data_IF_538679174149
#
_entry.id   IF_538679174149
#
_cell.length_a   1.000
_cell.length_b   1.000
_cell.length_c   1.000
_cell.angle_alpha   90.00
_cell.angle_beta   90.00
_cell.angle_gamma   90.00
#
_symmetry.space_group_name_H-M   'P 1'
#
loop_
_entity.id
_entity.type
_entity.pdbx_description
1 polymer ?
#
# COMPACT_ATOMS: atom_id res chain seq x y z
N UNK A 1 5.28 20.93 31.71
CA UNK A 1 5.17 21.54 31.14
C UNK A 1 6.42 21.79 30.26
N UNK A 2 6.74 20.80 28.91
CA UNK A 2 7.90 20.71 27.80
C UNK A 2 8.70 22.21 27.63
N UNK A 3 9.58 23.00 27.79
CA UNK A 3 9.88 23.99 27.80
C UNK A 3 10.53 24.12 26.33
N UNK A 4 9.62 24.06 25.53
CA UNK A 4 10.02 24.29 24.44
C UNK A 4 11.12 25.57 23.67
N UNK A 5 10.61 26.62 24.38
CA UNK A 5 11.54 27.94 24.05
C UNK A 5 12.78 27.66 24.46
N UNK A 6 12.92 27.39 25.46
CA UNK A 6 14.24 27.21 26.25
C UNK A 6 15.66 25.94 25.12
N UNK A 7 14.34 25.08 24.43
CA UNK A 7 14.97 24.28 23.71
C UNK A 7 15.59 24.55 22.34
N UNK A 8 14.51 25.48 21.97
CA UNK A 8 14.85 25.85 20.22
C UNK A 8 16.04 27.16 20.42
N UNK A 9 15.97 28.17 21.88
CA UNK A 9 17.08 29.21 21.95
C UNK A 9 18.38 28.10 22.17
N UNK A 10 18.36 27.16 22.88
CA UNK A 10 19.51 26.49 23.05
C UNK A 10 20.06 26.09 21.38
N UNK A 11 19.59 25.53 20.42
CA UNK A 11 19.26 25.17 19.41
C UNK A 11 19.72 26.39 18.62
N UNK A 12 19.54 27.43 18.91
CA UNK A 12 19.40 28.61 18.17
C UNK A 12 18.62 28.89 16.69
N UNK A 13 17.35 28.43 16.93
CA UNK A 13 16.01 28.07 16.22
C UNK A 13 15.09 29.32 16.59
N UNK A 14 15.09 30.16 15.85
CA UNK A 14 13.56 31.04 15.88
C UNK A 14 12.36 30.54 15.09
N UNK A 15 11.42 29.92 16.09
CA UNK A 15 10.06 29.75 16.00
C UNK A 15 9.15 30.72 14.14
N UNK A 16 9.45 31.55 14.58
CA UNK A 16 8.83 32.55 13.99
C UNK A 16 9.45 32.66 12.42
N UNK A 17 10.55 31.93 12.67
CA UNK A 17 11.50 31.99 11.02
C UNK A 17 12.55 31.28 11.06
N UNK A 18 12.06 29.68 11.30
CA UNK A 18 12.91 28.55 11.23
C UNK A 18 13.68 28.32 9.63
N UNK A 19 14.79 27.74 10.25
CA UNK A 19 16.03 27.12 9.18
C UNK A 19 14.97 26.43 8.31
N UNK A 20 15.63 26.84 6.73
CA UNK A 20 14.74 26.10 5.55
C UNK A 20 14.77 24.75 5.58
N UNK A 21 16.06 24.05 6.14
CA UNK A 21 15.77 22.69 6.47
C UNK A 21 14.87 21.55 7.07
N UNK A 22 13.87 23.13 7.85
CA UNK A 22 12.89 22.45 8.82
C UNK A 22 11.50 23.09 8.50
N UNK A 23 11.95 24.31 7.97
CA UNK A 23 10.61 24.95 7.52
C UNK A 23 10.12 24.35 6.46
N UNK A 24 9.21 22.98 6.18
CA UNK A 24 8.38 22.20 5.64
C UNK A 24 7.78 21.25 5.85
N UNK A 25 6.86 20.73 5.02
CA UNK A 25 6.45 19.78 5.39
C UNK A 25 6.53 18.40 5.23
N UNK A 26 6.12 17.67 6.18
CA UNK A 26 6.63 16.00 6.43
C UNK A 26 5.65 15.36 5.79
N UNK A 27 4.88 15.93 4.50
CA UNK A 27 3.87 14.49 4.38
C UNK A 27 4.33 14.78 2.52
N UNK A 28 5.76 14.57 1.75
CA UNK A 28 5.55 14.53 0.47
C UNK A 28 5.95 13.02 -0.02
N UNK A 29 5.21 12.13 -0.01
CA UNK A 29 5.54 10.78 -0.52
C UNK A 29 5.04 10.78 -2.02
N UNK A 30 5.59 10.46 -2.78
CA UNK A 30 4.82 10.25 -4.26
C UNK A 30 3.97 9.07 -4.48
N UNK A 31 3.09 9.28 -5.39
CA UNK A 31 2.09 7.99 -6.08
C UNK A 31 2.83 6.63 -5.95
N UNK A 32 2.27 5.83 -4.89
CA UNK A 32 3.29 4.65 -4.87
C UNK A 32 1.54 3.59 -4.27
N UNK A 33 2.25 2.33 -6.39
CA UNK A 33 1.48 1.15 -6.53
C UNK A 33 2.10 0.19 -5.91
N UNK A 34 2.06 -0.59 -4.74
CA UNK A 34 2.55 -1.47 -4.25
C UNK A 34 2.74 -2.73 -5.33
N UNK A 35 2.20 -3.11 -6.06
CA UNK A 35 1.98 -4.16 -7.05
C UNK A 35 2.74 -3.87 -8.29
N UNK A 36 3.48 -2.80 -8.10
CA UNK A 36 3.92 -2.25 -9.41
C UNK A 36 5.57 -2.47 -8.90
N UNK A 37 5.91 -2.66 -7.69
CA UNK A 37 7.08 -2.56 -7.17
C UNK A 37 8.13 -3.74 -6.76
N UNK A 38 9.29 -3.73 -7.23
CA UNK A 38 10.04 -5.07 -6.22
C UNK A 38 10.45 -4.58 -4.71
N UNK A 39 10.27 -5.52 -3.75
CA UNK A 39 10.50 -5.04 -2.08
C UNK A 39 12.19 -5.59 -1.84
N UNK A 40 12.87 -5.08 -1.53
CA UNK A 40 13.65 -6.00 -0.72
C UNK A 40 13.90 -5.07 0.87
N UNK A 41 14.68 -5.56 1.80
CA UNK A 41 14.57 -4.91 3.01
C UNK A 41 16.24 -4.52 3.40
N UNK A 42 16.40 -3.79 3.58
CA UNK A 42 18.06 -3.25 4.08
C UNK A 42 18.04 -2.65 5.27
N UNK A 43 19.26 -2.26 6.03
CA UNK A 43 19.66 -1.78 6.77
C UNK A 43 20.88 -0.72 6.58
N UNK A 44 20.38 0.79 6.81
CA UNK A 44 21.30 1.72 6.04
C UNK A 44 21.20 2.99 7.11
N UNK A 45 22.57 3.62 7.12
CA UNK A 45 22.55 5.31 7.25
C UNK A 45 21.78 6.04 6.15
N UNK A 46 20.53 6.71 6.56
CA UNK A 46 19.34 7.40 5.83
C UNK A 46 19.97 9.02 6.16
N UNK A 47 20.24 9.61 4.94
CA UNK A 47 19.75 11.43 5.47
C UNK A 47 18.63 11.57 5.38
N UNK A 48 18.39 12.38 6.79
CA UNK A 48 17.61 12.90 7.56
C UNK A 48 16.69 13.82 6.67
N UNK A 49 17.22 15.03 5.64
CA UNK A 49 17.13 15.63 4.40
C UNK A 49 15.75 14.65 3.80
N UNK A 50 16.38 13.42 3.50
CA UNK A 50 15.52 12.54 2.60
C UNK A 50 14.36 11.70 2.77
N UNK A 51 13.91 11.96 4.47
CA UNK A 51 12.91 11.77 4.71
C UNK A 51 12.08 12.69 4.77
N UNK A 52 10.77 12.35 4.14
CA UNK A 52 9.89 13.60 3.45
C UNK A 52 8.02 13.36 3.68
N UNK A 53 8.09 12.17 4.40
CA UNK A 53 6.91 11.82 4.96
C UNK A 53 6.71 10.80 6.28
N UNK A 54 5.71 11.63 7.00
CA UNK A 54 5.44 10.70 8.25
C UNK A 54 4.68 9.86 7.96
N UNK A 55 4.03 8.93 9.36
CA UNK A 55 2.93 7.75 9.42
C UNK A 55 1.93 8.57 9.19
N UNK A 56 1.48 9.21 9.95
CA UNK A 56 0.27 9.60 10.55
C UNK A 56 -0.47 10.86 9.46
N UNK A 57 -1.85 10.77 9.50
CA UNK A 57 -2.08 12.06 9.09
C UNK A 57 -2.27 13.19 9.75
N UNK A 58 -2.04 12.91 11.00
CA UNK A 58 -2.44 14.06 12.16
C UNK A 58 -0.99 15.13 11.96
N UNK A 59 -0.04 14.70 11.22
CA UNK A 59 0.73 15.63 10.91
C UNK A 59 0.78 15.73 9.25
N UNK A 60 -0.54 15.63 8.39
CA UNK A 60 -0.03 15.74 7.13
C UNK A 60 0.16 17.37 6.52
N UNK A 61 -0.60 18.30 7.43
CA UNK A 61 -0.63 19.24 6.94
C UNK A 61 0.75 20.53 7.97
N UNK A 62 1.17 19.57 8.83
CA UNK A 62 2.16 20.32 10.34
C UNK A 62 3.52 20.48 9.38
N UNK A 63 4.11 21.25 9.34
CA UNK A 63 5.54 21.81 9.68
C UNK A 63 6.93 20.83 10.49
N UNK A 64 7.77 20.81 10.02
CA UNK A 64 8.29 19.78 10.87
C UNK A 64 8.40 19.99 12.81
N UNK A 65 8.31 21.51 12.72
CA UNK A 65 8.57 21.76 14.16
C UNK A 65 7.44 21.57 14.53
N UNK A 66 5.76 22.35 14.08
CA UNK A 66 4.77 21.89 14.30
C UNK A 66 4.37 20.18 14.98
N UNK A 67 5.08 19.48 13.82
CA UNK A 67 4.66 17.46 14.06
C UNK A 67 5.00 17.63 15.32
N UNK A 68 6.97 18.05 15.48
CA UNK A 68 7.92 17.77 16.63
C UNK A 68 6.61 17.84 18.03
N UNK A 69 6.20 19.02 17.87
CA UNK A 69 5.78 19.96 19.29
C UNK A 69 4.55 18.87 19.30
N UNK A 70 3.91 19.11 18.59
CA UNK A 70 2.34 17.75 18.23
C UNK A 70 2.84 16.39 18.59
N UNK A 71 3.98 15.80 18.64
CA UNK A 71 4.38 14.63 19.38
C UNK A 71 4.46 14.63 20.67
N UNK A 72 4.82 16.21 21.69
CA UNK A 72 5.20 15.72 23.07
C UNK A 72 6.43 15.14 22.96
N UNK A 73 7.13 15.26 22.48
CA UNK A 73 8.84 14.51 22.92
C UNK A 73 9.30 14.94 24.68
N UNK A 74 8.95 14.31 25.52
CA UNK A 74 8.43 13.94 27.11
C UNK A 74 9.95 15.09 27.44
N UNK A 75 9.25 15.92 28.21
CA UNK A 75 10.38 17.36 29.23
C UNK A 75 12.07 16.99 29.37
N UNK A 76 12.14 14.91 30.33
CA UNK A 76 13.08 14.98 30.16
C UNK A 76 14.28 14.97 29.08
N UNK A 77 13.62 14.06 27.93
CA UNK A 77 14.32 14.32 26.47
C UNK A 77 14.97 15.35 26.20
N UNK A 78 14.20 16.69 26.30
CA UNK A 78 14.75 17.98 25.62
C UNK A 78 16.00 18.38 26.59
N UNK A 79 15.56 18.58 28.26
CA UNK A 79 16.35 18.91 29.00
C UNK A 79 17.60 17.65 28.84
N UNK A 80 17.47 16.21 28.44
CA UNK A 80 19.37 15.82 28.02
C UNK A 80 19.58 15.96 27.11
N UNK A 81 18.94 16.61 25.91
CA UNK A 81 19.54 16.87 25.13
C UNK A 81 20.22 18.16 25.16
N UNK A 82 19.98 19.00 25.74
CA UNK A 82 20.72 19.99 26.22
C UNK A 82 21.90 19.96 27.13
N UNK A 83 22.24 18.58 27.39
CA UNK A 83 22.88 18.76 28.66
C UNK A 83 24.11 17.50 27.85
N UNK A 84 23.55 16.84 27.13
CA UNK A 84 24.22 15.64 26.31
C UNK A 84 23.98 15.68 24.63
N UNK A 85 24.16 16.75 23.98
CA UNK A 85 24.33 16.50 22.76
C UNK A 85 24.29 14.91 21.65
N UNK A 86 25.55 14.62 22.47
CA UNK A 86 26.69 13.42 21.83
C UNK A 86 25.86 12.65 22.07
N UNK A 87 25.21 12.10 23.10
CA UNK A 87 24.51 10.97 23.36
C UNK A 87 23.67 10.64 22.31
N UNK A 88 22.91 12.03 21.59
CA UNK A 88 21.64 11.47 20.32
C UNK A 88 22.30 11.29 19.33
N UNK A 89 23.54 11.88 19.11
CA UNK A 89 24.33 11.61 17.73
C UNK A 89 24.51 10.25 17.65
N UNK A 90 24.97 9.78 18.98
CA UNK A 90 25.58 8.47 18.94
C UNK A 90 24.48 7.59 18.74
N UNK A 91 23.76 7.73 19.70
CA UNK A 91 22.12 7.23 19.65
C UNK A 91 21.52 7.14 18.12
N UNK A 92 21.16 7.90 17.38
CA UNK A 92 20.41 8.10 16.37
C UNK A 92 21.37 7.24 14.77
N UNK A 93 22.71 7.15 15.06
CA UNK A 93 23.10 6.71 14.31
C UNK A 93 23.77 5.36 14.35
N UNK A 94 23.09 4.61 15.54
CA UNK A 94 23.75 3.32 16.20
C UNK A 94 22.28 2.32 15.68
N UNK A 95 22.56 1.13 15.63
CA UNK A 95 21.81 0.04 15.04
C UNK A 95 20.87 0.11 16.36
N UNK A 96 19.44 -0.28 16.16
CA UNK A 96 18.32 -1.06 17.22
C UNK A 96 18.68 -2.13 18.21
N UNK A 97 19.65 -2.62 18.39
CA UNK A 97 20.02 -3.58 19.60
C UNK A 97 21.18 -2.43 20.06
N UNK A 98 21.89 -1.66 19.73
CA UNK A 98 22.95 -0.73 20.34
C UNK A 98 22.45 0.24 21.00
N UNK A 99 21.03 0.69 20.34
CA UNK A 99 19.98 1.68 21.27
C UNK A 99 19.61 1.30 22.58
N UNK A 100 19.27 -0.32 21.97
CA UNK A 100 18.26 -1.04 23.48
C UNK A 100 19.61 -1.19 24.35
N UNK A 101 21.52 -1.22 24.37
CA UNK A 101 22.07 -1.21 25.63
C UNK A 101 22.36 0.39 25.90
N UNK A 102 21.99 1.14 24.88
CA UNK A 102 22.16 2.80 25.23
C UNK A 102 21.04 3.09 26.52
N UNK A 103 19.66 2.91 25.90
CA UNK A 103 18.53 3.59 26.44
C UNK A 103 17.34 2.56 27.47
N UNK A 104 18.13 1.26 27.54
CA UNK A 104 17.21 -0.08 28.57
C UNK A 104 16.00 -0.22 28.19
N UNK A 105 15.36 0.28 27.19
CA UNK A 105 13.67 0.12 26.21
C UNK A 105 13.68 -1.18 25.40
N UNK A 106 12.94 -1.35 25.29
CA UNK A 106 13.02 -2.46 24.13
C UNK A 106 13.17 -2.55 22.63
N UNK A 107 13.38 -3.25 22.04
CA UNK A 107 13.50 -3.26 20.44
C UNK A 107 12.54 -1.98 19.65
N UNK A 108 11.68 -2.64 20.00
CA UNK A 108 10.60 -1.45 19.08
C UNK A 108 10.50 -0.48 19.53
N UNK A 109 11.00 0.05 20.57
CA UNK A 109 11.11 1.66 21.20
C UNK A 109 12.18 2.64 20.83
N UNK A 110 13.06 1.43 20.45
CA UNK A 110 14.01 1.98 19.96
C UNK A 110 14.48 1.87 17.85
N UNK A 111 13.33 1.48 17.15
CA UNK A 111 13.44 0.68 16.03
C UNK A 111 13.12 2.09 15.36
N UNK A 112 13.87 2.38 14.45
CA UNK A 112 13.40 3.43 13.33
C UNK A 112 12.97 2.38 11.72
N UNK A 113 12.04 2.37 11.35
CA UNK A 113 11.78 1.59 9.78
C UNK A 113 11.06 2.63 8.80
N UNK A 114 11.64 2.94 7.79
CA UNK A 114 11.41 3.52 6.63
C UNK A 114 10.76 2.58 5.87
N UNK A 115 10.02 3.49 4.55
CA UNK A 115 9.66 2.73 3.31
C UNK A 115 10.55 3.92 2.56
N UNK A 116 11.21 3.46 1.23
CA UNK A 116 11.83 4.22 0.49
C UNK A 116 11.00 3.84 -0.81
N UNK A 117 10.83 4.82 -1.78
CA UNK A 117 10.28 5.04 -2.93
C UNK A 117 10.54 5.91 -3.65
N UNK A 118 11.25 5.71 -4.63
CA UNK A 118 12.16 6.78 -5.66
C UNK A 118 12.97 8.13 -4.64
N UNK A 119 13.95 7.69 -4.21
CA UNK A 119 14.25 8.74 -3.45
C UNK A 119 13.60 9.27 -1.81
N UNK A 120 12.32 8.78 -1.77
CA UNK A 120 12.01 9.57 -0.76
C UNK A 120 11.54 8.33 0.30
N UNK A 121 11.67 9.09 1.60
CA UNK A 121 11.42 8.41 2.79
C UNK A 121 10.24 8.40 3.85
N UNK A 122 9.54 7.31 3.76
CA UNK A 122 8.32 7.41 4.52
C UNK A 122 8.71 6.78 5.74
N UNK A 123 8.50 7.59 6.95
CA UNK A 123 8.28 6.94 8.33
C UNK A 123 7.08 5.87 8.41
N UNK A 124 7.69 4.72 8.80
CA UNK A 124 6.84 3.21 9.49
C UNK A 124 6.48 3.35 10.93
N UNK A 125 7.92 3.53 11.13
CA UNK A 125 7.83 3.42 12.74
C UNK A 125 9.51 4.39 13.24
N UNK A 126 9.25 5.03 14.69
CA UNK A 126 9.79 6.16 14.95
C UNK A 126 9.61 7.70 14.89
N UNK A 127 8.49 8.19 14.45
CA UNK A 127 7.89 9.32 14.29
C UNK A 127 8.71 10.23 15.07
N UNK A 128 8.78 10.15 16.31
CA UNK A 128 9.56 11.00 17.34
C UNK A 128 10.79 11.41 17.07
N UNK A 129 11.44 9.82 16.98
CA UNK A 129 12.81 9.89 16.80
C UNK A 129 13.50 10.83 15.25
N UNK A 130 12.75 10.49 14.26
CA UNK A 130 13.00 10.96 13.26
C UNK A 130 12.92 12.22 13.15
N UNK A 131 11.49 13.20 13.99
CA UNK A 131 11.54 14.67 14.11
C UNK A 131 12.27 15.07 15.12
N UNK A 132 12.42 14.72 16.02
CA UNK A 132 13.65 15.20 16.92
C UNK A 132 15.04 14.81 16.36
N UNK A 133 15.58 13.98 15.33
CA UNK A 133 16.41 14.20 14.59
C UNK A 133 17.04 15.44 13.98
N UNK A 134 15.64 15.77 12.88
CA UNK A 134 14.79 16.81 12.42
C UNK A 134 15.88 18.33 12.51
N UNK A 135 14.90 18.19 13.79
CA UNK A 135 14.60 19.42 14.48
C UNK A 135 16.04 19.85 15.23
N UNK A 136 16.94 19.04 15.76
CA UNK A 136 18.08 19.17 16.50
C UNK A 136 19.44 19.01 15.35
N UNK A 137 19.12 18.83 13.84
CA UNK A 137 20.34 19.11 13.25
C UNK A 137 21.40 17.69 12.67
N UNK A 138 20.37 16.44 13.18
CA UNK A 138 21.60 15.06 12.80
C UNK A 138 21.65 14.53 12.16
N UNK A 139 22.38 14.64 10.87
CA UNK A 139 22.58 14.47 9.32
C UNK A 139 22.21 13.33 8.86
N UNK A 140 22.09 12.40 9.30
CA UNK A 140 21.92 10.76 9.21
C UNK A 140 21.19 9.52 10.68
N UNK A 141 20.47 8.90 10.04
CA UNK A 141 20.34 7.89 11.15
C UNK A 141 20.34 6.54 10.49
N UNK A 142 20.62 5.86 11.63
CA UNK A 142 19.94 4.33 10.98
C UNK A 142 18.62 3.94 11.08
N UNK A 143 18.43 3.32 10.31
CA UNK A 143 16.86 2.87 9.76
C UNK A 143 17.00 1.45 9.19
N UNK A 144 16.03 0.21 9.14
CA UNK A 144 15.69 -0.55 8.82
C UNK A 144 14.90 -0.16 7.73
N UNK A 145 15.27 0.01 6.22
CA UNK A 145 14.15 0.31 4.84
C UNK A 145 14.16 -0.80 3.94
N UNK A 146 12.57 -0.51 4.21
CA UNK A 146 11.79 -1.05 2.86
C UNK A 146 11.90 -0.47 1.56
N UNK A 147 12.76 -1.15 0.62
CA UNK A 147 12.84 -0.22 -0.44
C UNK A 147 11.97 -1.02 -1.52
N UNK A 148 11.00 0.01 -2.15
CA UNK A 148 10.53 -0.16 -3.59
C UNK A 148 11.08 0.44 -4.65
N UNK A 149 11.49 -0.83 -5.76
CA UNK A 149 11.77 -0.44 -7.28
C UNK A 149 10.63 -0.43 -7.94
N UNK A 150 10.38 0.35 -8.80
CA UNK A 150 9.36 -0.33 -10.20
C UNK A 150 10.03 -1.11 -10.91
N UNK A 151 9.32 -2.03 -11.06
CA UNK A 151 8.92 -3.34 -12.01
C UNK A 151 8.39 -3.18 -13.22
N UNK A 152 9.47 -2.79 -14.07
CA UNK A 152 8.65 -3.10 -15.18
C UNK A 152 7.70 -4.08 -16.01
N UNK A 153 8.08 -5.37 -15.45
CA UNK A 153 7.04 -6.37 -15.97
C UNK A 153 5.17 -5.80 -15.05
N UNK A 154 5.93 -5.62 -13.57
CA UNK A 154 4.74 -5.69 -13.10
C UNK A 154 4.04 -4.67 -13.20
N UNK A 155 4.57 -3.62 -13.80
CA UNK A 155 3.72 -2.15 -14.22
C UNK A 155 3.12 -2.74 -15.51
N UNK A 156 3.82 -3.25 -16.43
CA UNK A 156 3.10 -3.52 -17.74
C UNK A 156 1.93 -4.42 -17.59
N UNK A 157 1.40 -5.38 -16.42
CA UNK A 157 0.60 -6.36 -15.94
C UNK A 157 -1.18 -5.49 -15.39
N UNK A 158 -0.34 -4.72 -14.48
CA UNK A 158 -1.13 -3.74 -13.94
C UNK A 158 -2.01 -2.61 -14.96
N UNK A 159 -0.98 -2.50 -15.91
CA UNK A 159 -1.32 -1.55 -17.09
C UNK A 159 -2.92 -2.47 -17.53
N UNK A 160 -2.46 -3.45 -17.94
CA UNK A 160 -3.08 -4.61 -18.42
C UNK A 160 -4.32 -5.36 -17.64
N UNK A 161 -4.09 -5.69 -16.48
CA UNK A 161 -5.33 -5.59 -15.86
C UNK A 161 -6.48 -4.45 -15.04
N UNK A 162 -6.20 -3.54 -15.39
CA UNK A 162 -6.67 -2.07 -15.15
C UNK A 162 -7.43 -1.90 -16.18
N UNK A 163 -6.42 -1.87 -17.77
CA UNK A 163 -7.79 -2.11 -19.04
C UNK A 163 -8.45 -3.40 -19.22
N UNK A 164 -8.73 -3.94 -18.41
CA UNK A 164 -9.34 -5.65 -18.24
C UNK A 164 -10.67 -5.24 -17.14
N UNK A 165 -10.45 -4.08 -16.69
CA UNK A 165 -11.63 -4.06 -15.30
C UNK A 165 -11.19 -4.73 -13.67
N UNK A 166 -9.63 -5.19 -14.04
CA UNK A 166 -9.51 -5.76 -12.45
C UNK A 166 -8.59 -5.22 -12.09
N UNK A 167 -8.84 -5.08 -10.22
CA UNK A 167 -7.49 -4.18 -9.84
C UNK A 167 -6.80 -5.15 -8.66
N UNK A 168 -5.27 -5.11 -8.90
CA UNK A 168 -4.49 -6.36 -8.57
C UNK A 168 -3.35 -5.56 -6.89
N UNK A 169 -3.65 -6.46 -6.34
CA UNK A 169 -2.99 -6.13 -4.72
C UNK A 169 -1.74 -6.89 -4.50
N UNK A 170 -1.22 -7.39 -3.92
CA UNK A 170 -0.25 -8.07 -2.83
C UNK A 170 -1.12 -8.97 -2.15
N UNK A 171 -0.71 -10.03 -2.50
CA UNK A 171 -1.66 -10.59 -0.95
C UNK A 171 -1.33 -10.17 0.66
N UNK A 172 -1.89 -10.08 1.47
CA UNK A 172 -2.07 -9.86 2.58
C UNK A 172 -0.91 -11.18 3.56
N UNK A 173 -0.99 -12.15 3.50
CA UNK A 173 -0.94 -13.03 4.18
C UNK A 173 0.56 -13.63 3.55
N UNK A 174 0.41 -13.76 1.91
CA UNK A 174 2.36 -14.25 1.12
C UNK A 174 2.14 -13.14 0.29
N UNK A 175 3.26 -12.42 0.29
CA UNK A 175 3.49 -11.37 -0.75
C UNK A 175 3.79 -11.75 -2.49
N UNK A 176 4.53 -13.19 -2.35
CA UNK A 176 4.51 -13.75 -3.79
C UNK A 176 2.77 -14.14 -4.63
N UNK A 177 2.08 -14.48 -3.40
CA UNK A 177 0.64 -14.30 -4.30
C UNK A 177 -0.04 -12.94 -4.16
N UNK A 178 -0.66 -12.79 -5.78
CA UNK A 178 -1.57 -11.45 -6.10
C UNK A 178 -3.04 -11.58 -6.14
N UNK A 179 -3.53 -11.44 -5.41
CA UNK A 179 -4.73 -10.68 -5.27
C UNK A 179 -5.34 -10.11 -6.60
N UNK A 180 -6.32 -10.78 -6.79
CA UNK A 180 -7.09 -10.31 -8.49
C UNK A 180 -8.67 -10.12 -7.67
N UNK A 181 -9.37 -8.81 -7.59
CA UNK A 181 -10.34 -7.83 -7.30
C UNK A 181 -11.03 -7.51 -8.70
N UNK A 182 -12.71 -7.43 -8.67
CA UNK A 182 -13.15 -6.77 -9.74
C UNK A 182 -13.92 -5.98 -8.57
N UNK A 183 -14.63 -4.50 -8.93
CA UNK A 183 -15.89 -4.32 -8.02
C UNK A 183 -17.06 -4.58 -8.38
N UNK A 184 -17.49 -5.22 -7.29
CA UNK A 184 -18.71 -5.66 -7.09
C UNK A 184 -19.76 -4.59 -7.80
N UNK A 185 -20.18 -4.95 -8.34
CA UNK A 185 -21.77 -4.07 -8.46
C UNK A 185 -23.34 -4.37 -7.70
N UNK A 186 -23.19 -5.02 -6.61
CA UNK A 186 -24.53 -5.39 -6.10
C UNK A 186 -24.61 -4.22 -4.98
N UNK A 187 -23.83 -3.36 -5.08
CA UNK A 187 -23.85 -2.11 -3.87
C UNK A 187 -23.68 -0.56 -4.66
N UNK A 188 -24.27 -0.32 -5.34
CA UNK A 188 -24.07 0.91 -6.07
C UNK A 188 -23.80 2.30 -5.33
N UNK A 189 -24.49 1.93 -3.87
CA UNK A 189 -23.79 3.31 -3.20
C UNK A 189 -22.55 3.33 -2.28
N UNK A 190 -21.45 1.99 -2.26
CA UNK A 190 -20.88 1.53 -1.56
C UNK A 190 -20.14 0.53 -2.52
N UNK A 191 -19.11 0.85 -3.62
CA UNK A 191 -18.71 -0.17 -4.32
C UNK A 191 -17.57 -1.31 -3.63
N UNK A 192 -17.99 -2.27 -3.68
CA UNK A 192 -16.76 -3.02 -2.49
C UNK A 192 -16.12 -4.24 -3.68
N UNK A 193 -14.46 -4.37 -3.43
CA UNK A 193 -13.39 -4.81 -3.90
C UNK A 193 -14.58 -6.27 -3.60
N UNK A 194 -14.55 -7.86 -4.67
CA UNK A 194 -14.50 -8.95 -4.55
C UNK A 194 -13.93 -9.51 -4.83
N UNK A 195 -12.82 -10.48 -4.14
CA UNK A 195 -11.50 -11.11 -4.46
C UNK A 195 -12.24 -12.31 -5.26
N UNK A 196 -11.58 -12.42 -6.87
CA UNK A 196 -11.73 -13.38 -8.24
C UNK A 196 -10.82 -14.80 -7.27
N UNK A 197 -9.46 -14.00 -6.97
CA UNK A 197 -8.77 -15.38 -6.86
C UNK A 197 -7.49 -14.48 -6.41
N UNK A 198 -5.95 -15.56 -6.41
CA UNK A 198 -5.37 -15.58 -5.81
C UNK A 198 -4.27 -15.94 -7.05
N UNK A 199 -3.25 -15.90 -7.45
CA UNK A 199 -2.05 -16.44 -7.98
C UNK A 199 -0.84 -16.19 -7.27
N UNK A 200 -0.24 -17.70 -7.92
CA UNK A 200 0.99 -17.78 -7.12
C UNK A 200 2.20 -16.90 -7.41
N UNK A 201 2.35 -16.44 -8.36
CA UNK A 201 3.38 -15.54 -9.18
C UNK A 201 2.77 -14.66 -10.12
N UNK A 202 3.51 -13.82 -10.78
CA UNK A 202 3.71 -13.05 -11.94
C UNK A 202 3.51 -13.59 -13.31
N UNK A 203 3.94 -14.92 -14.10
CA UNK A 203 3.43 -15.52 -14.81
C UNK A 203 1.60 -16.35 -14.83
N UNK A 204 1.62 -16.48 -13.77
CA UNK A 204 0.55 -17.23 -13.72
C UNK A 204 -0.92 -16.18 -13.80
N UNK A 205 -0.71 -15.20 -12.86
CA UNK A 205 -1.01 -13.94 -13.52
C UNK A 205 -1.46 -13.45 -15.43
N UNK A 206 -0.14 -13.21 -15.48
CA UNK A 206 -0.29 -13.23 -16.91
C UNK A 206 -0.85 -14.15 -18.20
N UNK A 207 -0.62 -15.30 -17.79
CA UNK A 207 -1.43 -16.66 -18.60
C UNK A 207 -2.92 -16.03 -18.20
N UNK A 208 -3.42 -15.97 -16.77
CA UNK A 208 -4.83 -15.29 -16.43
C UNK A 208 -5.42 -14.16 -17.47
N UNK A 209 -4.36 -13.02 -17.44
CA UNK A 209 -5.12 -11.92 -18.19
C UNK A 209 -5.18 -11.87 -19.36
N UNK A 210 -4.40 -12.69 -19.92
CA UNK A 210 -3.48 -12.92 -21.37
C UNK A 210 -5.42 -13.88 -21.94
N UNK A 211 -5.47 -14.85 -20.75
CA UNK A 211 -7.19 -15.62 -21.55
C UNK A 211 -8.25 -14.37 -21.69
N UNK A 212 -8.47 -13.50 -20.75
CA UNK A 212 -9.79 -12.61 -20.90
C UNK A 212 -9.05 -11.79 -21.87
N UNK A 213 -7.61 -11.06 -22.68
CA UNK A 213 -7.38 -10.80 -23.70
C UNK A 213 -8.46 -11.21 -24.69
N UNK A 214 -8.03 -12.41 -25.17
CA UNK A 214 -9.01 -13.66 -26.16
C UNK A 214 -10.21 -13.75 -26.07
N UNK A 215 -11.00 -13.52 -24.56
CA UNK A 215 -12.19 -13.32 -24.57
C UNK A 215 -12.73 -11.93 -25.61
N UNK A 216 -13.47 -12.19 -27.04
CA UNK A 216 -14.32 -11.25 -27.39
C UNK A 216 -14.56 -9.88 -26.48
N UNK A 217 -13.35 -8.77 -26.09
CA UNK A 217 -14.34 -7.83 -25.13
C UNK A 217 -14.78 -6.78 -26.53
N UNK A 218 -16.45 -7.06 -26.27
CA UNK A 218 -17.04 -5.67 -27.06
C UNK A 218 -16.75 -4.37 -26.24
N UNK A 219 -16.23 -3.70 -26.90
CA UNK A 219 -15.86 -2.82 -26.61
C UNK A 219 -17.05 -1.81 -26.15
N UNK A 220 -16.93 -1.19 -25.17
CA UNK A 220 -18.04 -0.35 -24.53
C UNK A 220 -16.83 0.47 -23.03
N UNK A 221 -16.39 1.74 -23.64
CA UNK A 221 -16.00 2.72 -22.41
C UNK A 221 -16.60 3.20 -21.30
N UNK A 222 -16.02 2.69 -20.58
CA UNK A 222 -16.26 3.27 -18.84
C UNK A 222 -17.51 2.29 -18.21
N UNK A 223 -17.85 1.57 -18.80
CA UNK A 223 -19.59 0.67 -18.27
C UNK A 223 -19.14 -0.58 -18.14
N UNK A 224 -17.81 -1.36 -18.67
CA UNK A 224 -17.43 -2.48 -19.37
C UNK A 224 -17.97 -3.43 -18.62
N UNK A 225 -17.95 -4.46 -17.36
CA UNK A 225 -18.45 -5.06 -16.97
C UNK A 225 -20.03 -5.63 -16.88
N UNK A 226 -20.59 -4.40 -16.45
CA UNK A 226 -22.35 -4.15 -16.34
C UNK A 226 -22.81 -4.55 -17.21
N UNK A 227 -22.74 -4.43 -18.85
CA UNK A 227 -23.05 -4.53 -19.77
C UNK A 227 -22.56 -6.00 -20.64
N UNK A 228 -21.58 -6.30 -19.77
CA UNK A 228 -21.06 -7.74 -20.29
C UNK A 228 -22.30 -8.80 -19.89
N UNK A 229 -22.53 -8.49 -18.33
CA UNK A 229 -23.46 -9.26 -18.19
C UNK A 229 -24.50 -8.73 -18.05
N UNK A 230 -25.83 -7.98 -18.30
CA UNK A 230 -26.63 -7.46 -18.54
C UNK A 230 -27.75 -7.64 -19.97
N UNK A 231 -26.64 -6.82 -20.98
CA UNK A 231 -27.67 -6.82 -22.39
C UNK A 231 -27.07 -8.35 -23.34
N UNK A 232 -26.31 -8.67 -23.49
CA UNK A 232 -25.53 -9.97 -24.02
C UNK A 232 -26.16 -11.27 -23.72
N UNK A 233 -27.12 -11.06 -22.48
CA UNK A 233 -27.52 -12.22 -21.83
C UNK A 233 -28.27 -12.99 -22.06
N UNK A 234 -28.95 -13.16 -22.80
CA UNK A 234 -30.48 -13.79 -23.62
C UNK A 234 -29.97 -14.95 -24.79
N UNK A 235 -29.21 -14.55 -25.64
CA UNK A 235 -28.86 -15.13 -26.71
C UNK A 235 -27.76 -15.78 -27.26
N UNK A 236 -26.41 -15.47 -26.69
CA UNK A 236 -25.09 -15.84 -27.16
C UNK A 236 -24.29 -16.96 -26.38
N UNK A 237 -24.34 -16.58 -25.32
CA UNK A 237 -23.01 -16.77 -24.58
C UNK A 237 -23.26 -18.36 -23.91
N UNK A 238 -24.21 -19.32 -23.47
CA UNK A 238 -24.26 -20.30 -22.99
C UNK A 238 -23.71 -21.23 -23.45
N UNK A 239 -23.72 -21.48 -24.62
CA UNK A 239 -23.12 -22.91 -25.64
C UNK A 239 -21.51 -22.68 -25.76
N UNK A 240 -21.61 -21.97 -26.77
CA UNK A 240 -19.79 -21.36 -27.56
C UNK A 240 -19.43 -21.06 -27.17
N UNK A 241 -19.16 -19.93 -25.63
CA UNK A 241 -18.28 -19.52 -24.76
C UNK A 241 -17.64 -20.62 -24.02
N UNK A 242 -18.39 -21.50 -23.02
CA UNK A 242 -18.01 -22.66 -22.21
C UNK A 242 -17.44 -23.77 -23.64
N UNK A 243 -17.82 -23.59 -24.67
CA UNK A 243 -16.80 -24.81 -25.53
C UNK A 243 -15.77 -23.96 -25.74
N UNK A 244 -15.14 -22.68 -26.40
CA UNK A 244 -14.09 -21.86 -26.44
C UNK A 244 -13.42 -22.08 -25.50
N UNK A 245 -14.09 -21.66 -23.99
CA UNK A 245 -13.14 -21.93 -23.07
C UNK A 245 -12.06 -23.32 -22.93
N UNK A 246 -13.24 -24.25 -23.17
CA UNK A 246 -12.78 -25.85 -22.95
C UNK A 246 -12.12 -25.96 -23.55
N UNK A 247 -11.96 -25.80 -25.04
CA UNK A 247 -11.32 -25.95 -26.13
C UNK A 247 -9.78 -24.92 -25.95
N UNK A 248 -9.77 -23.97 -25.01
CA UNK A 248 -8.64 -23.11 -24.74
C UNK A 248 -7.61 -23.18 -24.13
N UNK A 249 -8.59 -24.33 -22.80
CA UNK A 249 -7.66 -24.76 -21.78
C UNK A 249 -7.26 -26.25 -22.26
N UNK A 250 -8.20 -26.87 -22.92
CA UNK A 250 -7.63 -27.98 -23.16
C UNK A 250 -6.60 -27.39 -24.54
N UNK A 251 -6.26 -27.19 -25.66
CA UNK A 251 -5.68 -26.48 -26.47
C UNK A 251 -4.03 -26.41 -25.81
N UNK A 252 -4.35 -25.39 -24.22
CA UNK A 252 -3.12 -24.67 -23.64
C UNK A 252 -2.38 -25.32 -23.22
N UNK A 253 -2.95 -27.07 -22.38
CA UNK A 253 -2.48 -28.01 -21.13
C UNK A 253 -2.31 -26.59 -19.83
N UNK A 254 -3.64 -26.26 -20.18
CA UNK A 254 -3.99 -25.95 -18.62
C UNK A 254 -4.83 -26.41 -17.84
N UNK A 255 -4.20 -27.46 -16.88
CA UNK A 255 -4.85 -28.50 -16.20
C UNK A 255 -5.35 -27.82 -14.79
N UNK A 256 -5.58 -26.45 -14.60
CA UNK A 256 -5.90 -25.99 -13.33
C UNK A 256 -7.30 -26.07 -13.12
N UNK A 257 -7.92 -26.84 -12.94
CA UNK A 257 -8.61 -27.60 -13.19
C UNK A 257 -10.03 -26.79 -11.58
N UNK A 258 -9.53 -26.27 -10.53
CA UNK A 258 -9.89 -25.85 -9.76
C UNK A 258 -10.67 -24.37 -9.91
N UNK A 259 -9.87 -23.85 -10.76
CA UNK A 259 -10.01 -22.27 -11.70
C UNK A 259 -11.66 -22.88 -12.26
N UNK A 260 -11.79 -23.46 -13.43
CA UNK A 260 -12.93 -23.75 -13.98
C UNK A 260 -13.76 -24.60 -13.04
N UNK A 261 -14.01 -25.26 -12.05
CA UNK A 261 -15.00 -25.42 -11.08
C UNK A 261 -15.09 -24.37 -10.23
N UNK A 262 -14.39 -23.88 -9.78
CA UNK A 262 -14.50 -22.32 -8.75
C UNK A 262 -15.20 -21.32 -9.48
N UNK A 263 -15.32 -21.01 -10.81
CA UNK A 263 -15.72 -20.54 -11.74
C UNK A 263 -17.34 -20.70 -12.37
N UNK A 264 -17.70 -22.22 -12.44
CA UNK A 264 -18.99 -22.57 -12.76
C UNK A 264 -19.29 -22.98 -11.16
N UNK A 265 -19.16 -23.18 -10.72
CA UNK A 265 -19.59 -23.16 -8.74
C UNK A 265 -19.70 -21.63 -8.63
N UNK A 266 -19.42 -20.78 -8.73
CA UNK A 266 -19.45 -19.46 -8.51
C UNK A 266 -20.63 -18.79 -9.23
N UNK A 267 -21.04 -19.50 -10.65
CA UNK A 267 -21.53 -19.05 -12.02
C UNK A 267 -23.09 -19.37 -11.52
N UNK A 268 -22.93 -20.79 -10.76
CA UNK A 268 -24.15 -21.78 -10.49
C UNK A 268 -24.51 -21.37 -8.91
N UNK A 269 -23.75 -20.87 -8.32
CA UNK A 269 -24.17 -20.24 -6.87
C UNK A 269 -25.13 -18.84 -7.00
N UNK A 270 -24.73 -17.80 -8.10
CA UNK A 270 -25.05 -16.68 -8.59
C UNK A 270 -26.52 -17.15 -9.11
N UNK A 271 -26.82 -18.03 -10.14
CA UNK A 271 -27.89 -18.62 -10.82
C UNK A 271 -29.04 -18.35 -10.15
N UNK A 272 -28.88 -19.44 -8.69
CA UNK A 272 -29.50 -20.09 -7.55
C UNK A 272 -30.01 -18.91 -6.91
N UNK A 273 -28.89 -17.80 -6.10
CA UNK A 273 -29.65 -16.67 -5.69
C UNK A 273 -30.23 -15.61 -6.33
N UNK A 274 -30.47 -15.73 -7.92
CA UNK A 274 -31.02 -15.07 -8.82
C UNK A 274 -32.61 -15.48 -8.62
N UNK A 275 -32.46 -16.70 -8.69
CA UNK A 275 -33.89 -17.35 -9.03
C UNK A 275 -34.84 -17.43 -7.15
N UNK A 276 -34.36 -17.16 -6.84
CA UNK A 276 -34.65 -17.00 -5.04
C UNK A 276 -35.23 -15.75 -5.16
N UNK A 277 -34.21 -14.49 -5.52
CA UNK A 277 -35.00 -13.18 -5.98
C UNK A 277 -36.08 -12.72 -6.55
N UNK A 278 -35.53 -13.40 -7.85
CA UNK A 278 -36.88 -13.30 -8.91
C UNK A 278 -38.37 -13.80 -8.17
N UNK A 279 -38.27 -15.21 -7.56
CA UNK A 279 -39.22 -15.59 -7.01
C UNK A 279 -39.73 -15.00 -5.87
N UNK A 280 -38.79 -14.41 -4.93
CA UNK A 280 -38.94 -13.30 -3.52
C UNK A 280 -39.91 -12.08 -3.89
N UNK A 281 -39.30 -11.28 -5.15
CA UNK A 281 -40.03 -10.34 -6.08
C UNK A 281 -41.56 -10.91 -6.14
N UNK A 282 -41.52 -11.82 -6.94
CA UNK A 282 -43.25 -12.09 -7.39
C UNK A 282 -44.07 -12.74 -6.26
N UNK A 283 -43.61 -12.82 -5.16
CA UNK A 283 -45.03 -12.80 -4.38
C UNK A 283 -44.73 -11.86 -3.41
N UNK A 284 -43.88 -10.83 -3.06
CA UNK A 284 -44.05 -9.62 -2.65
C UNK A 284 -44.99 -8.82 -3.12
N UNK A 285 -45.38 -8.87 -4.48
CA UNK A 285 -46.27 -8.27 -5.63
C UNK A 285 -47.00 -8.69 -5.61
N UNK A 286 -47.68 -9.92 -4.64
CA UNK A 286 -49.17 -10.43 -5.21
C UNK A 286 -50.16 -10.05 -3.34
#
# INVERSE_FOLDING_TARGET
MSNFNSFYNHLGINKNQPPKCIDHKMNIYPDFINFCCDRHEEDKLVKCTNITSTRHDKYKNSTVIEAFEKSNPGSYILDRYITEPEYFETYMKSTPMKRVEMNRAGLHENAIELVEYKNHFKVMDGNHRVLFAKVVGIPELYATVTVYKDSPQKIKLYEKAKELGFHLKPNSEDRNFTDVYIYSTYKFDTPRNEKIDTFYNVEELSHFLQIFEKVPFIENRGTLLFDLFHRTREKRMEKKFIIFLKNYFQQNHINNVPLHEKFMDRYQQYMYLKQIITEHNRTSTN
#
